data_IF_101563824146
#
_entry.id   IF_101563824146
#
_cell.length_a   1.000
_cell.length_b   1.000
_cell.length_c   1.000
_cell.angle_alpha   90.00
_cell.angle_beta   90.00
_cell.angle_gamma   90.00
#
_symmetry.space_group_name_H-M   'P 1'
#
loop_
_entity.id
_entity.type
_entity.pdbx_description
1 polymer ?
#
# COMPACT_ATOMS: atom_id res chain seq x y z
N UNK A 1 9.01 -13.77 -17.90
CA UNK A 1 8.83 -12.42 -18.50
C UNK A 1 9.50 -12.19 -19.78
N UNK A 2 8.63 -11.62 -20.46
CA UNK A 2 9.20 -11.36 -21.50
C UNK A 2 10.19 -10.30 -21.73
N UNK A 3 11.86 -10.59 -21.95
CA UNK A 3 12.73 -9.24 -21.81
C UNK A 3 12.29 -7.67 -22.32
N UNK A 4 11.32 -7.83 -23.00
CA UNK A 4 10.60 -6.58 -24.03
C UNK A 4 9.86 -5.97 -23.03
N UNK A 5 9.17 -6.71 -21.87
CA UNK A 5 8.30 -6.16 -20.94
C UNK A 5 8.95 -5.28 -20.21
N UNK A 6 10.18 -5.78 -19.57
CA UNK A 6 10.98 -5.72 -18.60
C UNK A 6 12.07 -4.27 -19.32
N UNK A 7 12.25 -4.32 -20.53
CA UNK A 7 13.03 -2.66 -21.19
C UNK A 7 11.93 -2.03 -21.51
N UNK A 8 10.55 -2.27 -21.67
CA UNK A 8 9.75 -1.25 -21.88
C UNK A 8 8.79 -0.55 -20.82
N UNK A 9 9.12 -1.53 -19.39
CA UNK A 9 8.85 -1.13 -17.98
C UNK A 9 9.99 -0.02 -17.21
N UNK A 10 11.37 -0.78 -17.81
CA UNK A 10 12.64 -0.35 -17.08
C UNK A 10 12.37 1.33 -18.15
N UNK A 11 12.25 1.38 -19.29
CA UNK A 11 12.18 2.46 -19.90
C UNK A 11 11.07 3.87 -19.83
N UNK A 12 9.94 3.45 -19.05
CA UNK A 12 8.77 4.19 -18.60
C UNK A 12 9.04 4.98 -17.17
N UNK A 13 9.91 3.64 -16.81
CA UNK A 13 10.50 4.13 -15.35
C UNK A 13 11.30 4.94 -15.29
N UNK A 14 12.45 4.71 -15.95
CA UNK A 14 13.55 5.58 -16.51
C UNK A 14 13.04 7.01 -17.11
N UNK A 15 12.22 7.21 -17.84
CA UNK A 15 11.61 8.50 -18.31
C UNK A 15 10.51 9.49 -17.57
N UNK A 16 10.36 8.91 -16.33
CA UNK A 16 9.84 9.85 -15.23
C UNK A 16 11.01 9.92 -13.64
N UNK A 17 12.07 8.99 -13.86
CA UNK A 17 13.29 9.22 -12.55
C UNK A 17 13.89 10.22 -13.77
N UNK A 18 14.53 10.23 -15.08
CA UNK A 18 15.34 11.16 -15.65
C UNK A 18 14.72 12.42 -16.14
N UNK A 19 13.34 12.87 -16.15
CA UNK A 19 12.39 13.79 -16.55
C UNK A 19 12.06 14.34 -15.23
N UNK A 20 12.64 13.84 -14.12
CA UNK A 20 12.13 14.30 -12.95
C UNK A 20 12.51 13.83 -11.63
N UNK A 21 13.49 12.83 -11.19
CA UNK A 21 13.69 12.74 -9.90
C UNK A 21 13.77 13.58 -9.06
N UNK A 22 14.03 14.62 -8.62
CA UNK A 22 13.48 15.79 -7.52
C UNK A 22 12.18 15.65 -7.74
N UNK A 23 11.18 16.45 -8.73
CA UNK A 23 9.87 16.76 -8.86
C UNK A 23 9.09 15.29 -8.52
N UNK A 24 9.51 13.96 -8.80
CA UNK A 24 8.93 12.67 -8.72
C UNK A 24 8.80 12.50 -7.04
N UNK A 25 10.04 12.65 -6.19
CA UNK A 25 10.70 12.32 -5.38
C UNK A 25 9.73 13.38 -4.14
N UNK A 26 9.50 14.68 -4.52
CA UNK A 26 8.82 15.50 -3.61
C UNK A 26 7.45 15.25 -4.34
N UNK A 27 6.61 15.10 -5.38
CA UNK A 27 5.59 14.06 -5.40
C UNK A 27 4.85 13.04 -4.90
N UNK A 28 6.06 12.18 -4.02
CA UNK A 28 6.00 10.79 -3.86
C UNK A 28 6.10 11.30 -2.05
N UNK A 29 7.06 11.93 -1.72
CA UNK A 29 7.09 12.86 -0.10
C UNK A 29 5.70 13.68 -0.14
N UNK A 30 5.03 14.62 -1.20
CA UNK A 30 3.48 14.89 -0.98
C UNK A 30 2.67 13.96 -0.63
N UNK A 31 2.70 12.87 -1.51
CA UNK A 31 1.94 11.59 -1.91
C UNK A 31 1.83 10.91 -0.40
N UNK A 32 2.90 10.48 0.39
CA UNK A 32 3.21 10.10 1.58
C UNK A 32 2.68 11.14 3.09
N UNK A 33 3.22 12.66 2.39
CA UNK A 33 2.47 13.73 3.10
C UNK A 33 1.11 13.62 3.56
N UNK A 34 0.13 13.48 2.47
CA UNK A 34 -0.71 13.13 2.25
C UNK A 34 -1.56 12.12 2.88
N UNK A 35 -0.91 10.81 2.46
CA UNK A 35 -1.56 9.75 3.27
C UNK A 35 -1.13 10.16 4.84
N UNK A 36 -0.19 10.60 5.61
CA UNK A 36 -0.39 11.52 6.84
C UNK A 36 -1.14 12.43 7.39
N UNK A 37 -1.45 13.72 6.56
CA UNK A 37 -2.18 14.37 6.24
C UNK A 37 -3.66 13.93 6.20
N UNK A 38 -4.40 12.89 5.27
CA UNK A 38 -5.55 11.86 5.67
C UNK A 38 -5.83 11.18 7.08
N UNK A 39 -4.38 10.68 7.33
CA UNK A 39 -4.02 10.08 8.52
C UNK A 39 -4.99 11.04 10.06
N UNK A 40 -4.23 12.29 9.55
CA UNK A 40 -4.69 13.24 10.94
C UNK A 40 -5.86 13.56 11.07
N UNK A 41 -6.51 13.89 9.49
CA UNK A 41 -8.30 14.02 10.46
C UNK A 41 -8.82 12.80 10.22
N UNK A 42 -8.41 11.43 9.96
CA UNK A 42 -9.20 10.00 9.66
C UNK A 42 -9.32 9.66 11.58
N UNK A 43 -10.00 9.21 11.73
CA UNK A 43 -10.47 8.73 13.27
C UNK A 43 -9.68 7.16 13.47
N UNK A 44 -8.89 6.96 14.60
CA UNK A 44 -8.09 5.87 15.16
C UNK A 44 -8.71 4.58 15.25
N UNK A 45 -8.21 3.48 14.80
CA UNK A 45 -8.83 2.58 15.06
C UNK A 45 -7.97 2.34 16.50
N UNK A 46 -9.75 1.52 17.35
CA UNK A 46 -8.80 1.52 18.72
C UNK A 46 -9.27 0.10 19.58
N UNK A 47 -9.52 -0.66 18.14
CA UNK A 47 -9.59 -2.20 19.15
C UNK A 47 -9.38 -3.29 18.10
N UNK A 48 -9.46 -4.10 18.36
CA UNK A 48 -9.15 -5.35 17.06
C UNK A 48 -9.78 -5.76 16.45
N UNK A 49 -11.20 -5.65 17.05
CA UNK A 49 -12.07 -5.95 16.29
C UNK A 49 -12.71 -4.67 15.35
N UNK A 50 -12.33 -3.54 15.85
CA UNK A 50 -12.91 -2.75 14.72
C UNK A 50 -11.41 -2.77 13.74
N UNK A 51 -10.04 -2.85 13.51
CA UNK A 51 -9.38 -2.88 12.78
C UNK A 51 -10.01 -4.22 11.58
N UNK A 52 -10.30 -5.44 12.26
CA UNK A 52 -10.84 -6.66 11.29
C UNK A 52 -12.06 -6.10 10.71
N UNK A 53 -12.95 -5.28 11.43
CA UNK A 53 -14.40 -5.46 10.25
C UNK A 53 -13.96 -4.11 9.45
N UNK A 54 -12.85 -3.18 9.53
CA UNK A 54 -12.61 -2.80 8.44
C UNK A 54 -11.92 -3.34 7.32
N UNK A 55 -11.13 -4.22 7.71
CA UNK A 55 -9.84 -4.73 6.78
C UNK A 55 -10.86 -5.38 6.05
N UNK A 56 -12.14 -5.90 7.05
CA UNK A 56 -13.13 -7.09 5.88
C UNK A 56 -13.96 -5.79 4.89
N UNK A 57 -14.11 -4.92 5.49
CA UNK A 57 -14.93 -3.77 4.90
C UNK A 57 -14.10 -3.21 3.33
N UNK A 58 -13.31 -3.23 3.66
CA UNK A 58 -12.63 -2.73 2.30
C UNK A 58 -11.26 -3.59 1.59
N UNK A 59 -11.89 -4.99 2.20
CA UNK A 59 -11.45 -6.01 1.50
C UNK A 59 -12.11 -6.11 0.11
N UNK A 60 -13.44 -6.41 1.01
CA UNK A 60 -14.48 -7.28 0.10
C UNK A 60 -15.12 -5.79 -1.16
N UNK A 61 -14.79 -4.52 -0.61
CA UNK A 61 -14.85 -3.24 -1.52
C UNK A 61 -13.63 -3.36 -2.45
N UNK A 62 -12.54 -3.95 -2.35
CA UNK A 62 -11.42 -3.87 -3.34
C UNK A 62 -11.48 -4.94 -4.34
N UNK A 63 -12.30 -6.08 -3.67
CA UNK A 63 -12.09 -7.56 -4.95
C UNK A 63 -10.93 -8.49 -4.24
N UNK A 64 -10.46 -7.86 -2.73
CA UNK A 64 -9.50 -9.01 -2.79
C UNK A 64 -10.13 -10.30 -1.76
N UNK A 65 -10.13 -11.40 -2.26
CA UNK A 65 -10.55 -12.87 -2.43
C UNK A 65 -9.82 -13.82 -1.13
N UNK A 66 -8.45 -12.83 -0.63
CA UNK A 66 -7.47 -13.62 0.20
C UNK A 66 -7.77 -13.86 1.28
N UNK A 67 -7.23 -14.70 1.99
CA UNK A 67 -7.61 -15.06 3.66
C UNK A 67 -5.99 -13.66 4.20
N UNK A 68 -6.61 -12.83 5.00
CA UNK A 68 -5.80 -11.71 5.49
C UNK A 68 -6.04 -11.50 7.11
N UNK A 69 -4.90 -12.22 7.99
CA UNK A 69 -5.13 -11.82 9.47
C UNK A 69 -4.86 -10.68 9.65
N UNK A 70 -5.02 -9.44 10.32
CA UNK A 70 -4.86 -8.64 10.81
C UNK A 70 -4.58 -8.39 12.35
N UNK A 71 -3.32 -7.76 12.75
CA UNK A 71 -3.14 -6.95 14.01
C UNK A 71 -3.00 -5.64 14.19
N UNK A 72 -3.77 -5.24 15.10
CA UNK A 72 -3.69 -4.33 16.09
C UNK A 72 -2.28 -3.80 16.80
N UNK A 73 -1.59 -2.97 16.88
CA UNK A 73 -0.44 -2.73 17.87
C UNK A 73 -0.59 -1.34 18.71
N UNK A 74 -0.22 -1.61 20.09
CA UNK A 74 -0.36 -0.34 20.07
C UNK A 74 0.94 0.80 20.27
N UNK A 75 1.99 0.66 20.23
CA UNK A 75 3.21 0.96 20.25
C UNK A 75 4.01 1.06 18.95
N UNK A 76 3.52 0.21 17.86
CA UNK A 76 3.98 0.50 16.36
C UNK A 76 3.74 1.64 15.67
N UNK A 77 4.65 2.22 15.40
CA UNK A 77 4.65 3.24 14.49
C UNK A 77 4.43 2.97 12.93
N UNK A 78 4.68 1.75 12.45
CA UNK A 78 4.58 1.06 11.06
C UNK A 78 3.24 0.45 11.20
N UNK A 79 3.03 0.21 9.58
CA UNK A 79 1.70 -0.49 9.05
C UNK A 79 2.53 -1.82 8.09
N UNK A 80 2.04 -3.34 7.60
CA UNK A 80 2.37 -3.72 7.16
C UNK A 80 2.12 -4.67 6.29
N UNK A 81 1.88 -4.83 5.15
CA UNK A 81 0.77 -6.22 4.49
C UNK A 81 2.05 -7.30 3.90
N UNK A 82 1.67 -8.34 4.44
CA UNK A 82 2.83 -9.45 3.58
C UNK A 82 2.40 -10.51 3.08
N UNK A 83 2.65 -11.78 2.81
CA UNK A 83 2.18 -12.99 2.43
C UNK A 83 3.29 -13.66 3.27
N UNK A 84 2.30 -14.45 4.01
CA UNK A 84 2.94 -15.64 4.91
C UNK A 84 2.53 -17.04 4.57
N UNK A 85 3.41 -17.70 4.12
CA UNK A 85 2.89 -18.80 3.72
C UNK A 85 2.23 -19.04 1.89
N UNK A 86 1.23 -20.04 1.58
CA UNK A 86 0.63 -19.67 0.32
C UNK A 86 -0.47 -18.67 0.39
N UNK A 87 -1.11 -18.99 0.94
CA UNK A 87 -2.41 -18.06 1.08
C UNK A 87 -2.68 -17.34 1.99
N UNK A 88 -1.82 -17.03 2.61
CA UNK A 88 -2.36 -16.28 4.13
C UNK A 88 -1.42 -15.09 3.82
N UNK A 89 -2.34 -13.58 4.13
CA UNK A 89 -1.62 -12.34 4.29
C UNK A 89 -1.88 -12.10 5.78
N UNK A 90 -0.64 -11.63 6.01
CA UNK A 90 -0.36 -10.44 7.36
C UNK A 90 -0.78 -9.17 7.50
N UNK A 91 -1.52 -8.28 7.79
CA UNK A 91 -1.94 -7.05 7.84
C UNK A 91 -1.67 -6.51 8.96
N UNK A 92 -0.12 -5.89 9.46
CA UNK A 92 -0.04 -5.00 11.12
C UNK A 92 -0.15 -3.71 10.46
N UNK A 93 -0.97 -3.45 12.00
CA UNK A 93 -1.92 -1.50 11.53
C UNK A 93 -1.08 -1.22 13.51
N UNK A 94 -0.65 -0.38 13.39
CA UNK A 94 -0.10 0.41 15.05
C UNK A 94 -0.08 1.70 14.76
N UNK A 95 -0.07 2.62 16.25
CA UNK A 95 0.06 3.57 16.54
C UNK A 95 -0.23 4.44 16.24
N UNK A 96 0.20 5.60 15.30
CA UNK A 96 -0.87 6.82 14.82
C UNK A 96 -1.21 6.68 13.72
N UNK A 97 -0.96 5.73 12.96
CA UNK A 97 -1.26 5.00 11.52
C UNK A 97 -2.07 4.04 11.79
N UNK A 98 -2.75 3.77 13.03
CA UNK A 98 -3.97 2.90 13.02
C UNK A 98 -5.25 3.39 12.61
N UNK A 99 -5.22 3.53 11.17
CA UNK A 99 -6.22 4.23 10.59
C UNK A 99 -6.87 3.38 9.60
N UNK A 100 -8.08 3.72 8.61
CA UNK A 100 -8.44 2.96 7.72
C UNK A 100 -8.25 3.52 6.10
N UNK A 101 -7.57 4.52 6.14
CA UNK A 101 -6.53 4.87 4.89
C UNK A 101 -5.47 3.79 5.08
N UNK A 102 -5.28 3.60 6.01
CA UNK A 102 -3.36 2.67 6.18
C UNK A 102 -4.20 1.31 5.44
N UNK A 103 -4.83 0.73 6.36
CA UNK A 103 -5.77 -0.41 6.09
C UNK A 103 -5.70 -0.38 4.58
N UNK A 104 -6.33 0.47 3.74
CA UNK A 104 -6.67 0.57 2.42
C UNK A 104 -5.02 0.86 1.70
N UNK A 105 -3.90 1.12 2.18
CA UNK A 105 -3.15 1.50 1.76
C UNK A 105 -2.54 -0.27 1.48
N UNK A 106 -2.26 -0.79 2.94
CA UNK A 106 -1.73 -2.14 2.55
C UNK A 106 -2.67 -3.08 1.89
N UNK A 107 -3.86 -3.47 1.76
CA UNK A 107 -4.74 -3.97 1.51
C UNK A 107 -4.25 -4.16 -0.49
N UNK A 108 -3.97 -3.33 -0.64
CA UNK A 108 -4.04 -2.60 -2.31
C UNK A 108 -2.66 -3.29 -3.19
N UNK A 109 -1.37 -3.14 -2.01
CA UNK A 109 -0.57 -4.31 -2.97
C UNK A 109 -0.92 -6.25 -3.00
N UNK A 110 -1.67 -6.02 -2.11
CA UNK A 110 -2.34 -7.82 -1.38
C UNK A 110 -3.50 -8.30 -2.79
N UNK A 111 -4.08 -7.01 -3.53
CA UNK A 111 -5.22 -7.07 -4.16
C UNK A 111 -4.23 -7.09 -5.68
N UNK A 112 -3.29 -6.17 -6.02
CA UNK A 112 -2.39 -6.00 -7.28
C UNK A 112 -1.74 -7.32 -7.25
N UNK A 113 -1.36 -8.52 -6.41
CA UNK A 113 -0.51 -9.28 -6.21
C UNK A 113 0.92 -8.82 -6.05
N UNK A 114 1.57 -7.79 -5.52
CA UNK A 114 2.64 -7.51 -5.27
C UNK A 114 3.80 -8.14 -4.08
N UNK A 115 2.57 -8.53 -3.02
CA UNK A 115 2.71 -9.26 -1.95
C UNK A 115 3.46 -10.89 -2.15
N UNK A 116 2.74 -11.19 -4.04
CA UNK A 116 3.94 -12.78 -4.41
C UNK A 116 4.61 -12.24 -5.75
N UNK A 117 5.31 -10.87 -5.20
CA UNK A 117 6.60 -10.96 -5.93
C UNK A 117 7.78 -10.72 -5.18
N UNK A 118 8.94 -11.30 -6.24
CA UNK A 118 10.02 -10.38 -5.02
C UNK A 118 10.15 -9.17 -5.16
N UNK A 119 10.60 -8.49 -4.05
CA UNK A 119 11.05 -7.46 -4.08
C UNK A 119 11.89 -6.81 -5.17
N UNK A 120 11.47 -5.34 -5.76
CA UNK A 120 12.33 -4.85 -6.35
C UNK A 120 12.36 -3.29 -5.51
N UNK A 121 13.10 -2.57 -5.08
CA UNK A 121 12.95 -0.79 -4.44
C UNK A 121 12.87 -0.43 -6.15
N UNK A 122 13.23 -0.24 -7.07
CA UNK A 122 12.92 0.33 -8.28
C UNK A 122 11.29 0.32 -8.35
N UNK A 123 10.48 -1.08 -8.66
CA UNK A 123 9.38 -1.39 -8.89
C UNK A 123 8.48 -0.24 -7.49
N UNK A 124 9.34 -0.98 -6.35
CA UNK A 124 8.25 -0.32 -4.97
C UNK A 124 8.10 0.78 -5.13
N UNK A 125 9.02 1.80 -5.07
CA UNK A 125 9.15 2.96 -4.76
C UNK A 125 8.44 3.84 -6.43
N UNK A 126 8.39 3.54 -7.37
CA UNK A 126 7.90 3.70 -8.73
C UNK A 126 6.73 3.33 -9.52
N UNK A 127 6.06 2.20 -8.86
CA UNK A 127 5.02 1.71 -9.16
C UNK A 127 3.92 1.19 -7.83
N UNK A 128 4.59 0.32 -7.08
CA UNK A 128 3.45 -0.45 -5.88
C UNK A 128 3.44 0.24 -5.22
N UNK A 129 4.22 1.47 -4.21
CA UNK A 129 4.03 2.39 -3.49
C UNK A 129 3.37 3.85 -3.80
N UNK A 130 3.01 4.37 -5.08
CA UNK A 130 2.46 5.26 -5.52
C UNK A 130 0.91 5.21 -6.02
N UNK A 131 0.88 3.90 -6.29
CA UNK A 131 -0.45 3.14 -6.58
C UNK A 131 -1.57 3.07 -5.71
N UNK A 132 -0.24 2.30 -4.38
CA UNK A 132 -1.26 2.12 -3.06
C UNK A 132 -1.64 3.47 -2.41
N UNK A 133 -0.77 4.76 -2.40
CA UNK A 133 -1.11 5.77 -1.64
C UNK A 133 -2.69 6.79 -3.07
N UNK A 134 -2.58 6.43 -4.04
CA UNK A 134 -3.46 7.09 -5.07
C UNK A 134 -4.74 5.89 -4.56
N UNK A 135 -4.60 5.07 -4.20
CA UNK A 135 -5.97 4.52 -4.20
C UNK A 135 -6.35 4.65 -2.52
N UNK A 136 -5.38 4.71 -1.16
CA UNK A 136 -5.75 5.10 -0.29
C UNK A 136 -6.42 6.78 -0.02
N UNK A 137 -5.96 7.13 -1.00
CA UNK A 137 -6.58 9.02 -1.06
C UNK A 137 -7.45 9.46 -1.73
N UNK A 138 -7.79 8.75 -3.08
CA UNK A 138 -9.10 9.14 -4.07
C UNK A 138 -9.39 7.58 -4.66
N UNK A 139 -9.07 6.05 -3.66
CA UNK A 139 -9.71 4.63 -4.51
C UNK A 139 -9.83 5.01 -5.47
N UNK A 140 -8.97 4.90 -6.44
CA UNK A 140 -8.61 4.85 -7.79
C UNK A 140 -7.84 3.55 -7.38
N UNK A 141 -8.35 2.49 -8.86
CA UNK A 141 -7.94 1.78 -9.26
C UNK A 141 -7.15 1.40 -9.91
N UNK A 142 -5.72 1.29 -10.43
CA UNK A 142 -4.83 0.98 -11.34
C UNK A 142 -4.58 -0.41 -11.46
#
# INVERSE_FOLDING_TARGET
MNPSDIFEYANEGMKWLVLGGGTYMVSLATLIGSTGVCATFSQKIKTQEELVSIVNEEAKRLGVDKSIVSTLHDELEAYSGKREGDSLYVLNVGGFLAKRNVVRHELYPIYKGDCDKKYNLLRYLFIEEPRAILYDTFGIKL
#
